data_IF_623259135679
#
_entry.id   IF_623259135679
#
_cell.length_a   1.000
_cell.length_b   1.000
_cell.length_c   1.000
_cell.angle_alpha   90.00
_cell.angle_beta   90.00
_cell.angle_gamma   90.00
#
_symmetry.space_group_name_H-M   'P 1'
#
loop_
_entity.id
_entity.type
_entity.pdbx_description
1 polymer ?
#
# COMPACT_ATOMS: atom_id res chain seq x y z
N UNK A 1 1.57 -19.23 7.34
CA UNK A 1 2.92 -19.50 6.50
C UNK A 1 2.99 -18.08 5.77
N UNK A 2 3.90 -17.33 5.83
CA UNK A 2 4.63 -16.37 4.57
C UNK A 2 4.28 -16.75 3.48
N UNK A 3 4.19 -15.83 2.66
CA UNK A 3 4.19 -16.02 1.34
C UNK A 3 5.28 -14.46 0.36
N UNK A 4 5.09 -15.05 -0.46
CA UNK A 4 5.88 -14.39 -1.40
C UNK A 4 5.17 -14.42 -3.13
N UNK A 5 5.59 -13.67 -3.58
CA UNK A 5 5.21 -13.90 -5.41
C UNK A 5 5.83 -14.82 -5.96
N UNK A 6 5.60 -15.97 -6.87
CA UNK A 6 6.03 -16.63 -7.47
C UNK A 6 7.37 -16.60 -8.53
N UNK A 7 6.94 -15.58 -9.13
CA UNK A 7 7.97 -15.16 -10.31
C UNK A 7 7.87 -13.22 -10.14
N UNK A 8 8.88 -12.91 -11.01
CA UNK A 8 8.52 -11.01 -10.79
C UNK A 8 7.47 -10.68 -12.20
N UNK A 9 7.23 -9.48 -11.54
CA UNK A 9 6.11 -8.57 -12.24
C UNK A 9 6.44 -7.41 -12.47
N UNK A 10 6.00 -6.89 -13.58
CA UNK A 10 6.93 -5.57 -14.16
C UNK A 10 5.05 -4.95 -13.85
N UNK A 11 5.27 -3.67 -13.80
CA UNK A 11 4.03 -2.62 -13.67
C UNK A 11 4.60 -1.47 -14.51
N UNK A 12 4.19 -1.01 -15.53
CA UNK A 12 4.35 -0.04 -16.12
C UNK A 12 3.30 1.83 -16.03
N UNK A 13 3.52 2.65 -16.07
CA UNK A 13 2.81 3.44 -16.11
C UNK A 13 3.10 4.81 -15.99
N UNK A 14 2.23 5.98 -14.84
CA UNK A 14 3.13 7.05 -14.77
C UNK A 14 2.58 7.58 -13.13
N UNK A 15 3.67 8.17 -12.80
CA UNK A 15 3.11 8.80 -11.10
C UNK A 15 2.01 9.77 -11.28
N UNK A 16 0.89 9.34 -10.31
CA UNK A 16 -0.38 10.19 -10.36
C UNK A 16 0.38 12.29 -9.75
N UNK A 17 1.29 11.69 -9.00
CA UNK A 17 1.57 13.86 -8.52
C UNK A 17 3.21 13.98 -9.66
N UNK A 18 3.85 13.23 -9.89
CA UNK A 18 4.93 13.48 -10.16
C UNK A 18 4.96 13.62 -11.91
N UNK A 19 3.69 12.95 -12.62
CA UNK A 19 3.62 12.82 -13.72
C UNK A 19 4.80 11.82 -14.92
N UNK A 20 5.38 11.28 -13.89
CA UNK A 20 7.13 10.89 -14.41
C UNK A 20 6.56 9.37 -15.27
N UNK A 21 7.09 9.24 -15.90
CA UNK A 21 7.11 7.35 -16.10
C UNK A 21 7.64 6.57 -14.89
N UNK A 22 6.92 5.63 -14.42
CA UNK A 22 7.32 4.43 -13.79
C UNK A 22 7.41 3.42 -13.89
N UNK A 23 8.18 2.55 -14.04
CA UNK A 23 8.08 0.79 -13.86
C UNK A 23 8.87 0.59 -12.88
N UNK A 24 7.94 -0.24 -12.38
CA UNK A 24 8.08 -1.45 -11.23
C UNK A 24 8.14 -2.65 -11.15
N UNK A 25 9.31 -3.16 -10.73
CA UNK A 25 9.43 -4.84 -10.80
C UNK A 25 9.01 -5.18 -9.27
N UNK A 26 8.08 -6.29 -9.36
CA UNK A 26 7.87 -6.73 -7.63
C UNK A 26 8.63 -8.45 -7.94
N UNK A 27 9.54 -8.51 -7.14
CA UNK A 27 10.00 -9.55 -7.39
C UNK A 27 9.69 -10.02 -5.72
N UNK A 28 9.87 -11.88 -6.28
CA UNK A 28 10.27 -12.69 -4.77
C UNK A 28 11.05 -12.55 -3.82
N UNK A 29 10.62 -12.32 -2.68
CA UNK A 29 12.28 -12.13 -1.51
C UNK A 29 11.65 -13.19 -0.83
N UNK A 30 13.06 -13.39 0.37
CA UNK A 30 13.01 -14.72 1.19
C UNK A 30 12.07 -14.22 2.54
N UNK A 31 11.90 -15.10 3.30
CA UNK A 31 11.00 -15.46 4.67
C UNK A 31 11.43 -14.60 5.21
N UNK A 32 10.97 -13.75 5.86
CA UNK A 32 10.97 -12.17 7.10
C UNK A 32 11.86 -11.53 6.45
N UNK A 33 11.71 -11.09 4.81
CA UNK A 33 12.37 -10.18 4.32
C UNK A 33 11.47 -8.57 4.46
N UNK A 34 10.03 -8.81 4.64
CA UNK A 34 8.85 -7.74 4.58
C UNK A 34 8.95 -7.20 3.19
N UNK A 35 8.40 -6.37 2.92
CA UNK A 35 7.90 -5.49 1.90
C UNK A 35 9.38 -4.05 1.63
N UNK A 36 9.94 -4.16 0.74
CA UNK A 36 10.85 -3.27 0.29
C UNK A 36 11.07 -2.54 -0.81
N UNK A 37 10.95 -1.40 -1.29
CA UNK A 37 11.26 -0.45 -1.91
C UNK A 37 12.81 -0.08 -2.53
N UNK A 38 13.03 -0.50 -3.57
CA UNK A 38 14.84 -0.07 -4.47
C UNK A 38 13.92 1.00 -5.33
N UNK A 39 15.09 2.10 -5.22
CA UNK A 39 15.18 2.64 -6.43
C UNK A 39 16.37 2.75 -6.98
N UNK A 40 16.17 2.08 -8.24
CA UNK A 40 16.82 2.09 -9.21
C UNK A 40 17.59 3.01 -10.18
N UNK A 41 16.91 4.38 -9.70
CA UNK A 41 17.64 5.42 -10.40
C UNK A 41 17.96 6.03 -9.70
N UNK A 42 18.55 5.37 -8.22
CA UNK A 42 19.55 5.75 -7.18
C UNK A 42 20.80 4.91 -7.11
N UNK A 43 22.26 5.65 -7.64
CA UNK A 43 23.32 4.49 -7.94
C UNK A 43 24.03 4.85 -6.64
N UNK A 44 24.19 5.62 -5.67
CA UNK A 44 24.75 6.04 -5.31
C UNK A 44 24.82 5.64 -3.61
N UNK A 45 24.12 4.24 -2.98
CA UNK A 45 23.62 3.61 -2.31
C UNK A 45 22.39 4.38 -1.47
N UNK A 46 22.06 3.34 -0.53
CA UNK A 46 20.67 4.35 0.58
C UNK A 46 19.60 4.22 -0.49
N UNK A 47 19.69 3.50 -1.07
CA UNK A 47 18.39 3.57 -2.53
C UNK A 47 17.10 2.34 -1.59
N UNK A 48 17.65 1.96 -0.44
CA UNK A 48 16.36 1.07 -0.04
C UNK A 48 15.68 1.76 0.98
N UNK A 49 13.83 1.56 0.56
CA UNK A 49 13.25 1.91 1.50
C UNK A 49 12.30 1.13 1.94
N UNK A 50 12.31 0.32 3.15
CA UNK A 50 11.45 -0.30 3.87
C UNK A 50 9.82 -0.05 3.95
N UNK A 51 8.80 -0.69 3.65
CA UNK A 51 7.66 -0.49 4.01
C UNK A 51 7.35 -0.82 5.51
N UNK A 52 7.51 0.04 6.22
CA UNK A 52 7.23 0.14 7.93
C UNK A 52 6.51 1.42 7.85
N UNK A 53 5.80 1.36 9.33
CA UNK A 53 4.82 2.87 9.57
C UNK A 53 6.23 3.68 10.35
N UNK A 54 7.65 3.16 10.71
CA UNK A 54 8.53 3.99 11.28
C UNK A 54 9.56 4.85 9.92
N UNK A 55 9.11 4.52 8.86
CA UNK A 55 9.77 5.22 7.32
C UNK A 55 8.28 6.22 6.72
N UNK A 56 7.23 6.47 7.27
CA UNK A 56 6.00 7.40 6.79
C UNK A 56 6.33 8.74 7.27
N UNK A 57 6.54 9.20 6.13
CA UNK A 57 6.95 10.47 5.66
C UNK A 57 5.57 11.35 5.42
N UNK A 58 5.88 13.14 6.39
CA UNK A 58 5.05 13.86 5.34
C UNK A 58 4.74 14.02 4.06
N UNK A 59 3.32 13.75 3.10
CA UNK A 59 3.32 14.00 2.23
C UNK A 59 1.60 14.55 1.78
N UNK A 60 1.66 15.23 1.61
CA UNK A 60 0.34 15.72 0.84
C UNK A 60 -0.74 14.90 0.06
N UNK A 61 -1.79 14.82 0.25
CA UNK A 61 -2.84 12.97 -0.60
C UNK A 61 -2.13 12.03 -1.09
N UNK A 62 -1.23 11.37 -0.46
CA UNK A 62 -0.23 10.24 -0.47
C UNK A 62 0.17 9.77 0.60
N UNK A 63 0.62 8.36 0.67
CA UNK A 63 1.10 7.82 1.44
C UNK A 63 2.72 7.90 0.94
N UNK A 64 3.82 8.40 1.44
CA UNK A 64 5.33 8.50 1.26
C UNK A 64 6.12 7.62 2.46
N UNK A 65 6.74 6.91 2.05
CA UNK A 65 8.04 6.27 2.77
C UNK A 65 9.50 6.90 2.36
N UNK A 66 9.65 7.24 3.12
CA UNK A 66 10.75 7.69 3.33
C UNK A 66 12.14 7.29 4.66
N UNK A 67 13.36 6.19 3.91
CA UNK A 67 14.90 6.19 4.60
C UNK A 67 15.25 7.62 5.21
N UNK A 68 16.28 7.35 6.48
CA UNK A 68 17.49 7.80 7.20
C UNK A 68 17.64 9.00 6.13
N UNK A 69 18.40 8.67 4.81
CA UNK A 69 19.18 9.31 3.50
C UNK A 69 18.05 9.93 2.88
N UNK A 70 16.81 10.18 2.99
CA UNK A 70 16.04 11.10 2.36
C UNK A 70 15.27 10.25 1.09
N UNK A 71 15.63 9.21 0.72
CA UNK A 71 15.45 8.61 0.03
C UNK A 71 14.25 8.10 0.09
N UNK A 72 12.64 8.44 -1.18
CA UNK A 72 11.73 8.19 -0.84
C UNK A 72 10.88 7.85 -1.96
N UNK A 73 9.74 7.21 -1.62
CA UNK A 73 8.69 6.76 -2.84
C UNK A 73 6.95 6.83 -2.15
N UNK A 74 6.59 7.48 -3.33
CA UNK A 74 4.55 8.05 -3.16
C UNK A 74 4.15 7.38 -3.21
N UNK A 75 2.90 6.96 -3.38
CA UNK A 75 1.67 6.86 -3.89
C UNK A 75 1.62 4.87 -3.79
N UNK A 76 2.30 5.01 -2.83
CA UNK A 76 2.54 3.33 -2.33
C UNK A 76 1.20 2.11 -1.79
N UNK A 77 0.22 2.90 -1.36
CA UNK A 77 -0.95 2.58 -0.48
C UNK A 77 -1.72 1.87 -1.58
N UNK A 78 -1.82 2.15 -3.13
CA UNK A 78 -2.53 1.36 -3.90
C UNK A 78 -2.16 -0.18 -4.23
N UNK A 79 -0.38 -0.22 -4.59
CA UNK A 79 0.58 -1.49 -3.76
C UNK A 79 0.28 -2.06 -3.28
N UNK A 80 0.39 -1.37 -1.68
CA UNK A 80 0.47 -2.03 -0.76
C UNK A 80 -1.16 -2.82 0.05
N UNK A 81 -2.35 -2.36 -0.58
CA UNK A 81 -3.20 -2.62 -0.46
C UNK A 81 -3.18 -4.08 -1.35
N UNK A 82 -3.22 -4.03 -2.62
CA UNK A 82 -2.99 -5.66 -3.70
C UNK A 82 -1.95 -6.51 -2.97
N UNK A 83 -0.74 -5.76 -2.47
CA UNK A 83 0.05 -6.69 -1.50
C UNK A 83 -0.71 -7.60 -0.58
N UNK A 84 -1.07 -6.72 0.40
CA UNK A 84 -1.99 -7.12 1.56
C UNK A 84 -3.25 -7.98 1.34
N UNK A 85 -4.29 -7.82 0.26
CA UNK A 85 -5.33 -8.23 -0.12
C UNK A 85 -5.16 -9.93 -0.47
N UNK A 86 -3.85 -9.88 -1.38
CA UNK A 86 -3.22 -10.92 -1.62
C UNK A 86 -2.51 -11.99 -0.44
N UNK A 87 -2.47 -11.48 0.58
CA UNK A 87 -1.57 -12.01 1.49
C UNK A 87 -0.14 -11.80 0.83
N UNK A 88 0.62 -11.40 0.09
CA UNK A 88 1.92 -11.41 0.26
C UNK A 88 2.82 -10.81 1.36
N UNK A 89 3.74 -10.96 2.18
CA UNK A 89 4.45 -11.02 3.35
C UNK A 89 5.72 -10.38 2.88
N UNK A 90 6.07 -11.05 1.98
CA UNK A 90 7.57 -10.95 1.17
C UNK A 90 7.58 -10.24 0.13
N UNK A 91 7.89 -8.99 -0.47
CA UNK A 91 8.54 -9.08 -1.53
C UNK A 91 9.45 -7.77 -2.12
N UNK A 92 10.12 -7.65 -3.17
CA UNK A 92 11.40 -6.45 -2.92
C UNK A 92 10.76 -5.97 -4.26
N UNK A 93 10.56 -5.11 -4.32
CA UNK A 93 9.99 -3.81 -5.27
C UNK A 93 11.08 -2.49 -5.68
N UNK A 94 11.43 -3.01 -6.72
CA UNK A 94 12.26 -2.34 -7.84
C UNK A 94 11.78 -1.25 -8.41
N UNK A 95 11.79 0.22 -8.18
CA UNK A 95 11.26 0.99 -8.95
C UNK A 95 12.37 2.08 -9.68
N UNK A 96 12.16 2.10 -10.99
CA UNK A 96 13.19 3.09 -11.43
C UNK A 96 12.32 5.04 -11.06
N UNK A 97 12.03 5.53 -10.38
CA UNK A 97 11.48 6.78 -10.24
C UNK A 97 11.05 6.81 -8.99
N UNK A 98 10.75 7.91 -8.06
CA UNK A 98 9.99 8.36 -7.10
C UNK A 98 8.63 8.17 -6.71
N UNK A 99 7.88 7.13 -7.67
CA UNK A 99 6.53 7.33 -7.52
C UNK A 99 5.84 5.89 -7.86
N UNK A 100 4.92 5.13 -7.35
CA UNK A 100 4.63 3.70 -7.37
C UNK A 100 3.45 4.18 -8.80
N UNK A 101 3.29 3.62 -10.02
CA UNK A 101 2.87 3.69 -11.20
C UNK A 101 1.54 3.71 -10.33
N UNK A 102 0.41 4.77 -10.93
CA UNK A 102 -0.85 5.14 -10.15
C UNK A 102 -2.41 3.90 -10.67
N UNK A 103 -1.75 3.66 -12.22
CA UNK A 103 -2.14 2.35 -13.51
C UNK A 103 -3.37 3.12 -13.77
N UNK A 104 -4.60 2.55 -13.07
CA UNK A 104 -6.50 2.49 -12.69
C UNK A 104 -6.76 3.46 -11.97
N UNK A 105 -5.92 3.39 -10.90
CA UNK A 105 -6.08 4.28 -9.79
C UNK A 105 -7.03 3.45 -8.70
N UNK A 106 -6.82 2.36 -9.01
CA UNK A 106 -7.16 0.87 -7.99
C UNK A 106 -6.21 -0.38 -7.43
N UNK A 107 -6.40 -0.83 -6.39
CA UNK A 107 -5.43 -1.64 -6.49
C UNK A 107 -5.91 -3.38 -7.26
N UNK A 108 -6.82 -2.74 -8.54
CA UNK A 108 -7.00 -4.57 -8.56
C UNK A 108 -6.16 -4.90 -10.23
N UNK A 109 -5.77 -3.97 -10.49
CA UNK A 109 -4.54 -4.26 -11.76
C UNK A 109 -3.74 -5.08 -10.72
N UNK A 110 -2.79 -4.54 -9.55
CA UNK A 110 -1.98 -5.55 -8.69
C UNK A 110 -2.37 -6.82 -8.84
N UNK A 111 -3.63 -6.89 -7.88
CA UNK A 111 -4.36 -8.06 -7.08
C UNK A 111 -4.44 -9.06 -8.75
N UNK A 112 -4.90 -8.50 -9.39
CA UNK A 112 -5.36 -9.61 -11.24
C UNK A 112 -3.97 -9.69 -11.31
N UNK A 113 -1.92 -9.46 -11.70
CA UNK A 113 -1.17 -9.75 -11.93
C UNK A 113 -0.63 -10.47 -11.01
N UNK A 114 -0.77 -10.36 -9.56
CA UNK A 114 -0.25 -11.21 -8.86
C UNK A 114 -0.98 -12.63 -8.86
N UNK A 115 -2.14 -12.94 -8.46
CA UNK A 115 -3.33 -14.21 -8.92
C UNK A 115 -3.08 -14.63 -9.95
N UNK A 116 -2.47 -14.03 -11.12
CA UNK A 116 -2.20 -14.75 -12.54
C UNK A 116 -1.04 -15.29 -12.56
N UNK A 117 0.24 -14.61 -11.74
CA UNK A 117 1.61 -15.13 -11.85
C UNK A 117 2.02 -16.18 -10.67
N UNK A 118 0.65 -16.18 -9.52
CA UNK A 118 1.21 -17.00 -8.21
C UNK A 118 1.76 -16.59 -7.33
N UNK A 119 1.19 -17.32 -5.94
CA UNK A 119 1.82 -16.70 -4.39
C UNK A 119 2.34 -18.36 -4.56
N UNK A 120 4.03 -18.31 -3.68
CA UNK A 120 4.32 -19.05 -3.51
C UNK A 120 4.51 -19.29 -2.03
N UNK A 121 3.90 -20.25 -0.88
CA UNK A 121 4.24 -20.35 0.16
C UNK A 121 5.69 -20.55 1.00
N UNK A 122 5.79 -20.22 2.18
CA UNK A 122 7.14 -19.85 2.75
C UNK A 122 7.30 -20.96 3.84
N UNK A 123 8.19 -21.33 4.12
CA UNK A 123 8.11 -22.33 5.58
C UNK A 123 8.42 -21.19 6.95
N UNK A 124 8.02 -20.55 6.92
CA UNK A 124 8.15 -19.44 7.87
C UNK A 124 6.54 -19.23 8.97
N UNK A 125 6.50 -18.88 9.76
CA UNK A 125 5.54 -18.42 10.39
C UNK A 125 5.25 -17.24 10.24
N UNK A 126 3.90 -16.40 10.03
CA UNK A 126 3.64 -15.35 9.80
C UNK A 126 3.41 -14.61 11.51
N UNK A 127 3.92 -13.17 11.55
CA UNK A 127 4.14 -12.91 12.79
C UNK A 127 3.07 -12.11 12.45
N UNK A 128 1.80 -11.64 13.64
CA UNK A 128 0.91 -11.54 13.56
C UNK A 128 0.56 -10.28 15.07
N UNK A 129 0.28 -9.31 15.03
CA UNK A 129 -0.28 -8.13 16.36
C UNK A 129 -1.96 -8.52 16.85
N UNK A 130 -1.69 -9.19 17.62
CA UNK A 130 -2.68 -9.32 18.26
C UNK A 130 -3.76 -8.42 19.49
N UNK A 131 -4.45 -7.25 18.74
CA UNK A 131 -4.94 -6.63 19.61
C UNK A 131 -5.73 -7.36 21.67
N UNK A 132 -5.33 -6.43 22.60
CA UNK A 132 -5.43 -7.21 23.34
C UNK A 132 -6.85 -5.79 24.44
N UNK A 133 -6.67 -5.05 23.99
CA UNK A 133 -7.80 -4.13 24.80
C UNK A 133 -7.66 -2.86 24.12
N UNK A 134 -8.46 -1.81 24.14
CA UNK A 134 -9.07 -1.39 23.20
C UNK A 134 -7.77 -0.13 23.47
N UNK A 135 -7.56 0.49 22.05
CA UNK A 135 -6.50 1.40 22.16
C UNK A 135 -7.31 2.75 21.24
N UNK A 136 -7.14 3.56 21.51
CA UNK A 136 -7.57 5.20 21.17
C UNK A 136 -6.41 6.02 20.64
N UNK A 137 -6.63 6.86 19.85
CA UNK A 137 -5.78 7.85 19.23
C UNK A 137 -6.18 8.70 18.42
N UNK A 138 -6.23 10.15 18.85
CA UNK A 138 -6.65 11.77 18.42
C UNK A 138 -6.22 12.26 18.47
N UNK A 139 -6.25 13.20 17.36
CA UNK A 139 -4.82 14.02 17.12
C UNK A 139 -6.41 15.49 16.37
N UNK A 140 -6.30 16.23 17.35
CA UNK A 140 -7.36 17.56 16.46
C UNK A 140 -8.80 17.15 16.05
N UNK A 141 -9.49 17.03 15.06
CA UNK A 141 -10.48 16.00 14.21
C UNK A 141 -10.55 14.94 13.78
N UNK A 142 -9.12 14.12 13.61
CA UNK A 142 -9.02 13.14 13.54
C UNK A 142 -8.60 12.11 14.38
N UNK A 143 -9.36 10.47 14.29
CA UNK A 143 -9.05 9.45 15.47
C UNK A 143 -8.60 8.41 14.88
N UNK A 144 -8.34 7.74 15.04
CA UNK A 144 -8.03 6.32 15.11
C UNK A 144 -7.87 5.01 16.02
N UNK A 145 -9.25 3.87 16.40
CA UNK A 145 -9.30 3.24 17.35
C UNK A 145 -8.89 1.77 17.08
N UNK A 146 -7.84 1.03 17.82
CA UNK A 146 -7.95 -0.33 17.59
C UNK A 146 -8.97 -1.44 18.65
N UNK A 147 -9.34 -2.29 18.13
CA UNK A 147 -10.25 -3.00 19.15
C UNK A 147 -9.99 -4.41 19.38
N UNK A 148 -9.87 -4.82 20.56
CA UNK A 148 -10.25 -6.85 20.16
C UNK A 148 -11.31 -7.59 18.84
N UNK A 149 -11.14 -7.96 18.12
CA UNK A 149 -11.25 -8.53 17.32
C UNK A 149 -11.02 -10.14 16.79
N UNK A 150 -11.93 -11.09 16.96
CA UNK A 150 -11.76 -12.70 15.94
C UNK A 150 -11.07 -12.61 14.67
N UNK A 151 -11.43 -11.72 14.37
CA UNK A 151 -10.91 -11.43 12.21
C UNK A 151 -10.72 -9.73 12.28
N UNK A 152 -9.60 -10.04 11.24
CA UNK A 152 -9.53 -8.46 10.97
C UNK A 152 -10.49 -8.13 10.51
N UNK A 153 -11.16 -6.56 10.88
CA UNK A 153 -11.90 -5.63 10.30
C UNK A 153 -11.52 -4.49 10.35
N UNK A 154 -11.86 -3.68 9.40
CA UNK A 154 -11.74 -2.30 9.12
C UNK A 154 -12.99 -1.12 8.79
N UNK A 155 -12.94 0.07 9.11
CA UNK A 155 -13.93 0.92 9.41
C UNK A 155 -13.40 2.16 9.24
N UNK A 156 -13.56 3.02 8.30
CA UNK A 156 -13.17 4.28 7.99
C UNK A 156 -14.12 5.21 7.86
N UNK A 157 -13.89 6.63 8.19
CA UNK A 157 -15.01 7.73 7.55
C UNK A 157 -14.46 8.99 7.39
N UNK A 158 -14.68 10.00 6.20
CA UNK A 158 -14.09 10.55 6.04
C UNK A 158 -14.96 12.04 5.66
N UNK A 159 -14.74 13.11 6.33
CA UNK A 159 -15.76 14.42 5.86
C UNK A 159 -14.82 15.50 4.94
N UNK A 160 -15.16 15.23 4.10
CA UNK A 160 -15.10 16.79 3.36
C UNK A 160 -15.72 17.95 3.67
N UNK A 161 -15.59 18.92 4.19
CA UNK A 161 -16.48 20.03 4.12
C UNK A 161 -15.92 21.01 2.87
N UNK A 162 -16.46 20.02 1.68
CA UNK A 162 -16.61 20.65 0.24
C UNK A 162 -18.11 20.96 -0.54
N UNK A 163 -18.43 22.32 -0.91
CA UNK A 163 -19.47 22.50 -1.30
C UNK A 163 -19.97 21.77 -2.87
N UNK A 164 -19.17 20.77 -3.11
CA UNK A 164 -19.11 20.14 -3.98
C UNK A 164 -20.33 19.06 -4.02
N UNK A 165 -20.51 18.59 -2.67
CA UNK A 165 -21.26 17.53 -2.06
C UNK A 165 -23.01 18.38 -1.64
N UNK A 166 -23.01 19.25 -2.00
CA UNK A 166 -24.41 19.67 -2.40
C UNK A 166 -25.16 19.49 -3.68
N UNK A 167 -24.71 19.20 -4.92
CA UNK A 167 -25.27 18.27 -5.74
C UNK A 167 -24.53 17.12 -6.62
N UNK A 168 -24.99 15.96 -5.48
CA UNK A 168 -24.01 14.80 -5.71
C UNK A 168 -24.64 14.83 -7.28
N UNK A 169 -23.59 13.74 -8.21
CA UNK A 169 -24.09 13.48 -9.09
C UNK A 169 -24.54 11.89 -9.20
N UNK A 170 -25.40 11.73 -9.69
CA UNK A 170 -26.12 9.94 -9.91
C UNK A 170 -24.26 8.84 -9.98
N UNK A 171 -23.28 9.45 -10.73
CA UNK A 171 -22.07 8.31 -10.38
C UNK A 171 -21.58 8.93 -8.83
N UNK A 172 -21.34 9.79 -7.68
CA UNK A 172 -21.43 9.90 -7.02
C UNK A 172 -22.55 9.19 -5.92
N UNK A 173 -23.67 9.12 -6.03
CA UNK A 173 -25.04 7.78 -5.29
C UNK A 173 -24.35 6.33 -5.63
N UNK A 174 -23.90 6.31 -7.17
CA UNK A 174 -23.31 4.65 -7.27
C UNK A 174 -22.13 4.68 -6.18
N UNK A 175 -21.49 5.26 -5.98
CA UNK A 175 -19.94 5.29 -5.09
C UNK A 175 -20.14 5.29 -3.81
N UNK A 176 -21.33 5.93 -3.24
CA UNK A 176 -21.92 5.72 -1.79
C UNK A 176 -22.68 4.59 -1.52
N UNK A 177 -22.36 4.03 -2.13
CA UNK A 177 -23.19 2.20 -2.11
C UNK A 177 -21.73 1.14 -2.10
N UNK A 178 -20.69 1.53 -1.53
CA UNK A 178 -19.93 0.54 -1.29
C UNK A 178 -20.90 -0.64 -0.16
N UNK A 179 -21.52 -1.29 -0.48
CA UNK A 179 -21.74 -2.38 0.30
C UNK A 179 -20.69 -2.79 2.08
N UNK A 180 -20.75 -2.51 3.19
CA UNK A 180 -20.26 -2.67 4.43
C UNK A 180 -20.50 -4.12 4.79
N UNK A 181 -20.29 -5.19 3.82
CA UNK A 181 -20.02 -6.38 3.74
C UNK A 181 -19.78 -7.23 2.87
N UNK A 182 -18.53 -7.76 2.59
CA UNK A 182 -18.19 -9.37 2.66
C UNK A 182 -16.66 -9.35 3.08
#
# INVERSE_FOLDING_TARGET
MQTTVSEPIVFKGIGLHTGKNSTLTLHPADADFGICFKRTDILSGGNIVKASWLNIANSELCTRLMNSEGVSVLTVEHLMAGLAGCGINNALVEINGPEVPILDGSAVTFVKEILKTGIKLQKSSLKAVRILKTVNYKKDTAWAKFEPSDYPKMSFSIEFSCLLYTSPSPRDLSTSRMPSSA
#
